data_IF_709130694350
#
_entry.id   IF_709130694350
#
_cell.length_a   1.000
_cell.length_b   1.000
_cell.length_c   1.000
_cell.angle_alpha   90.00
_cell.angle_beta   90.00
_cell.angle_gamma   90.00
#
_symmetry.space_group_name_H-M   'P 1'
#
loop_
_entity.id
_entity.type
_entity.pdbx_description
1 polymer ?
#
# COMPACT_ATOMS: atom_id res chain seq x y z
N UNK A 1 25.96 9.73 14.66
CA UNK A 1 25.95 11.47 14.94
C UNK A 1 27.97 11.50 14.69
N UNK A 2 27.95 12.71 14.09
CA UNK A 2 29.45 13.60 14.06
C UNK A 2 29.00 14.06 15.54
N UNK A 3 31.24 13.52 16.23
CA UNK A 3 31.71 14.08 17.61
C UNK A 3 31.29 15.17 17.97
N UNK A 4 31.41 16.10 16.83
CA UNK A 4 30.95 17.74 16.65
C UNK A 4 29.50 17.96 16.50
N UNK A 5 28.51 17.27 17.06
CA UNK A 5 27.08 17.25 17.64
C UNK A 5 26.24 16.53 18.38
N UNK A 6 27.51 16.35 19.39
CA UNK A 6 26.93 15.08 20.31
C UNK A 6 26.09 15.48 21.35
N UNK A 7 26.34 17.22 21.72
CA UNK A 7 25.68 17.96 22.74
C UNK A 7 24.58 18.42 22.16
N UNK A 8 24.42 18.47 21.07
CA UNK A 8 23.15 19.37 20.51
C UNK A 8 21.93 18.15 20.26
N UNK A 9 21.07 17.88 21.02
CA UNK A 9 19.77 16.90 20.35
C UNK A 9 19.65 16.71 18.97
N UNK A 10 19.29 18.16 18.45
CA UNK A 10 18.78 18.27 17.21
C UNK A 10 20.20 17.92 15.95
N UNK A 11 21.15 17.82 16.32
CA UNK A 11 22.42 17.96 15.44
C UNK A 11 22.58 16.30 15.84
N UNK A 12 22.32 15.37 16.96
CA UNK A 12 22.31 13.87 16.52
C UNK A 12 21.25 13.32 15.93
N UNK A 13 20.31 14.30 15.67
CA UNK A 13 19.39 13.51 15.13
C UNK A 13 18.92 13.86 13.39
N UNK A 14 19.74 14.85 13.07
CA UNK A 14 20.18 15.86 11.96
C UNK A 14 21.10 16.57 11.46
N UNK A 15 22.14 15.78 11.51
CA UNK A 15 23.43 16.48 11.33
C UNK A 15 24.04 16.95 10.54
N UNK A 16 23.27 17.30 9.29
CA UNK A 16 23.38 17.58 8.21
C UNK A 16 22.48 18.90 7.75
N UNK A 17 21.12 19.03 8.99
CA UNK A 17 20.28 20.37 9.33
C UNK A 17 18.97 19.66 8.40
N UNK A 18 18.03 20.44 8.23
CA UNK A 18 16.75 20.05 7.65
C UNK A 18 16.72 20.28 6.08
N UNK A 19 16.32 19.82 5.44
CA UNK A 19 15.80 19.60 3.85
C UNK A 19 14.46 20.57 3.91
N UNK A 20 15.38 21.42 3.89
CA UNK A 20 14.40 22.98 3.80
C UNK A 20 13.28 22.70 2.19
N UNK A 21 13.38 22.55 1.47
CA UNK A 21 12.75 22.27 0.28
C UNK A 21 11.26 20.61 0.60
N UNK A 22 12.41 19.82 1.46
CA UNK A 22 11.48 18.68 1.97
C UNK A 22 10.09 19.43 3.08
N UNK A 23 10.69 20.26 3.48
CA UNK A 23 9.76 20.79 5.26
C UNK A 23 8.40 21.76 4.10
N UNK A 24 9.12 22.58 3.18
CA UNK A 24 8.74 23.50 2.69
C UNK A 24 7.14 22.44 1.70
N UNK A 25 7.82 21.37 0.94
CA UNK A 25 6.44 20.79 0.15
C UNK A 25 5.12 20.42 1.38
N UNK A 26 5.33 20.15 2.59
CA UNK A 26 4.62 19.75 3.65
C UNK A 26 3.11 20.44 3.54
N UNK A 27 3.37 21.94 3.03
CA UNK A 27 2.54 23.15 3.03
C UNK A 27 1.56 22.59 1.75
N UNK A 28 2.21 22.06 0.65
CA UNK A 28 0.90 21.21 -0.36
C UNK A 28 0.32 20.14 -0.19
N UNK A 29 0.78 19.19 0.76
CA UNK A 29 0.00 17.85 1.47
C UNK A 29 -1.14 18.70 2.57
N UNK A 30 -1.03 19.50 2.97
CA UNK A 30 -1.88 20.18 4.15
C UNK A 30 -3.24 20.64 2.64
N UNK A 31 -2.62 21.58 1.86
CA UNK A 31 -3.56 21.92 0.73
C UNK A 31 -4.28 21.37 -0.28
N UNK A 32 -3.75 19.90 -0.16
CA UNK A 32 -3.99 18.61 -0.60
C UNK A 32 -5.45 18.25 -0.31
N UNK A 33 -5.52 17.48 1.11
CA UNK A 33 -6.23 17.59 1.68
C UNK A 33 -7.68 18.38 2.00
N UNK A 34 -6.80 19.61 2.48
CA UNK A 34 -7.63 20.56 2.44
C UNK A 34 -8.73 20.73 1.09
N UNK A 35 -8.36 20.54 0.01
CA UNK A 35 -8.77 20.60 -1.31
C UNK A 35 -9.85 19.23 -1.65
N UNK A 36 -9.69 17.89 -1.12
CA UNK A 36 -10.49 16.90 -0.78
C UNK A 36 -11.74 16.86 -0.28
N UNK A 37 -11.36 17.57 1.16
CA UNK A 37 -12.33 17.73 1.69
C UNK A 37 -13.42 18.56 1.30
N UNK A 38 -13.12 19.65 0.72
CA UNK A 38 -14.24 20.65 0.22
C UNK A 38 -14.67 19.85 -0.97
N UNK A 39 -13.60 19.27 -2.02
CA UNK A 39 -14.51 18.80 -3.04
C UNK A 39 -15.44 17.67 -2.45
N UNK A 40 -15.55 16.71 -1.42
CA UNK A 40 -15.97 15.57 -1.11
C UNK A 40 -17.08 16.17 -0.39
N UNK A 41 -16.87 17.93 0.33
CA UNK A 41 -17.79 17.98 2.12
C UNK A 41 -18.66 19.13 1.28
N UNK A 42 -17.99 19.79 0.03
CA UNK A 42 -18.65 21.28 -0.10
C UNK A 42 -18.63 22.90 0.54
N UNK A 43 -17.75 22.28 1.87
CA UNK A 43 -17.36 23.44 3.03
C UNK A 43 -16.26 23.09 3.27
N UNK A 44 -15.88 24.49 4.26
CA UNK A 44 -14.42 24.54 5.13
C UNK A 44 -14.92 24.87 6.68
N UNK A 45 -16.02 24.15 6.94
CA UNK A 45 -16.08 23.66 8.63
C UNK A 45 -14.76 23.37 9.59
N UNK A 46 -15.21 23.81 10.44
CA UNK A 46 -13.87 22.71 11.35
C UNK A 46 -12.44 23.52 10.99
N UNK A 47 -11.52 22.99 11.97
CA UNK A 47 -9.93 23.29 11.81
C UNK A 47 -9.46 21.84 11.06
N UNK A 48 -7.99 22.13 10.69
CA UNK A 48 -7.60 21.29 9.80
C UNK A 48 -7.53 19.93 10.05
N UNK A 49 -7.30 19.60 11.45
CA UNK A 49 -7.41 18.23 12.13
C UNK A 49 -8.91 17.48 11.45
N UNK A 50 -9.56 17.83 11.61
CA UNK A 50 -11.09 17.87 12.01
C UNK A 50 -11.51 17.19 10.30
N UNK A 51 -11.22 18.38 9.51
CA UNK A 51 -10.92 17.74 7.96
C UNK A 51 -10.44 17.07 7.53
N UNK A 52 -8.82 16.71 7.71
CA UNK A 52 -8.36 15.79 7.29
C UNK A 52 -8.62 14.42 7.84
N UNK A 53 -9.13 14.47 9.30
CA UNK A 53 -10.08 13.07 9.70
C UNK A 53 -10.79 12.50 8.62
N UNK A 54 -12.02 13.51 8.49
CA UNK A 54 -13.15 12.83 7.48
C UNK A 54 -12.63 12.64 6.08
N UNK A 55 -11.40 13.28 5.12
CA UNK A 55 -11.08 12.85 4.55
C UNK A 55 -10.56 11.80 4.24
N UNK A 56 -9.42 11.50 5.40
CA UNK A 56 -8.55 9.80 6.02
C UNK A 56 -10.08 9.06 6.42
N UNK A 57 -11.35 9.02 6.75
CA UNK A 57 -12.39 8.74 7.00
C UNK A 57 -13.12 7.94 5.60
N UNK A 58 -12.71 8.79 4.70
CA UNK A 58 -13.62 8.77 3.58
C UNK A 58 -12.69 8.15 2.40
N UNK A 59 -11.80 8.30 2.79
CA UNK A 59 -9.99 7.01 1.97
C UNK A 59 -10.08 5.98 2.49
N UNK A 60 -10.29 5.47 4.03
CA UNK A 60 -10.14 4.50 4.26
C UNK A 60 -11.59 3.31 3.93
N UNK A 61 -12.51 3.53 3.54
CA UNK A 61 -13.59 3.13 3.02
C UNK A 61 -13.78 2.76 1.91
N UNK A 62 -13.63 3.86 0.62
CA UNK A 62 -12.78 3.37 -0.36
C UNK A 62 -11.49 2.42 -0.95
N UNK A 63 -10.49 2.82 0.14
CA UNK A 63 -9.85 1.39 -0.04
C UNK A 63 -10.12 0.14 0.55
N UNK A 64 -10.60 0.23 1.46
CA UNK A 64 -11.94 -0.77 1.99
C UNK A 64 -12.47 -1.60 1.28
N UNK A 65 -13.27 -1.33 -0.06
CA UNK A 65 -14.05 -1.64 -0.88
C UNK A 65 -12.98 -2.10 -1.64
N UNK A 66 -12.12 -1.27 -2.74
CA UNK A 66 -10.95 -2.08 -3.41
C UNK A 66 -10.64 -3.40 -3.36
N UNK A 67 -10.00 -3.00 -1.68
CA UNK A 67 -8.92 -4.13 -1.38
C UNK A 67 -10.21 -5.65 -0.99
N UNK A 68 -11.46 -5.28 -0.47
CA UNK A 68 -12.25 -6.67 -0.63
C UNK A 68 -12.90 -7.47 -1.89
N UNK A 69 -12.56 -6.44 -3.18
CA UNK A 69 -12.97 -7.04 -4.34
C UNK A 69 -11.55 -8.31 -4.35
N UNK A 70 -10.34 -7.71 -4.35
CA UNK A 70 -9.60 -8.90 -4.42
C UNK A 70 -9.22 -9.67 -2.98
N UNK A 71 -9.35 -9.38 -2.30
CA UNK A 71 -9.76 -10.63 -0.77
C UNK A 71 -10.61 -11.62 -1.67
N UNK A 72 -11.88 -10.96 -1.95
CA UNK A 72 -13.26 -11.79 -2.17
C UNK A 72 -12.74 -12.72 -3.05
N UNK A 73 -12.10 -12.87 -3.89
CA UNK A 73 -11.25 -13.34 -5.22
C UNK A 73 -10.36 -14.25 -4.59
N UNK A 74 -9.65 -13.72 -3.59
CA UNK A 74 -8.23 -14.93 -3.09
C UNK A 74 -9.05 -16.00 -2.41
N UNK A 75 -10.23 -15.53 -1.80
CA UNK A 75 -10.88 -16.61 -1.20
C UNK A 75 -11.34 -18.21 -1.73
N UNK A 76 -11.51 -17.56 -3.26
CA UNK A 76 -11.92 -18.71 -3.67
C UNK A 76 -10.72 -19.82 -4.47
N UNK A 77 -10.16 -19.38 -4.33
CA UNK A 77 -8.46 -19.42 -5.06
C UNK A 77 -7.40 -19.56 -4.33
N UNK A 78 -7.44 -21.23 -4.26
CA UNK A 78 -6.55 -22.22 -3.61
C UNK A 78 -5.35 -22.22 -4.03
N UNK A 79 -4.57 -22.22 -5.37
CA UNK A 79 -3.54 -21.65 -5.47
C UNK A 79 -2.71 -20.55 -5.03
N UNK A 80 -3.26 -20.09 -4.64
CA UNK A 80 -2.69 -18.27 -4.19
C UNK A 80 -2.82 -18.56 -1.72
N UNK A 81 -1.48 -18.65 -1.35
CA UNK A 81 -1.55 -18.44 -0.12
C UNK A 81 -1.78 -16.72 0.34
N UNK A 82 -3.08 -16.19 0.84
CA UNK A 82 -3.09 -15.01 1.47
C UNK A 82 -2.59 -14.84 2.76
N UNK A 83 -1.52 -13.47 2.68
CA UNK A 83 -0.86 -13.05 4.06
C UNK A 83 -1.56 -12.07 4.43
N UNK A 84 -1.80 -12.78 5.57
CA UNK A 84 -2.57 -11.80 6.71
C UNK A 84 -4.40 -11.76 6.44
N UNK A 85 -4.87 -11.31 6.79
CA UNK A 85 -6.46 -10.88 6.75
C UNK A 85 -6.77 -11.26 5.58
N UNK A 86 -8.46 -11.41 5.11
CA UNK A 86 -9.21 -12.03 4.88
C UNK A 86 -10.36 -10.90 4.15
N UNK A 87 -10.78 -10.54 4.84
CA UNK A 87 -11.45 -9.07 4.69
C UNK A 87 -10.79 -7.46 5.66
N UNK A 88 -11.47 -6.48 4.39
CA UNK A 88 -10.95 -4.89 4.81
C UNK A 88 -11.98 -4.58 5.45
N UNK A 89 -12.03 -3.61 6.46
CA UNK A 89 -12.90 -2.43 7.11
C UNK A 89 -11.87 -1.72 7.37
N UNK A 90 -12.90 -0.32 7.00
CA UNK A 90 -11.86 0.98 7.86
C UNK A 90 -11.14 0.61 9.10
N UNK A 91 -10.00 1.09 8.63
CA UNK A 91 -9.29 1.54 10.18
C UNK A 91 -8.35 -0.05 10.64
N UNK A 92 -8.97 -0.87 9.97
CA UNK A 92 -8.69 -2.26 10.41
C UNK A 92 -7.70 -2.92 9.66
N UNK A 93 -7.58 -2.46 8.39
CA UNK A 93 -6.31 -3.40 7.80
C UNK A 93 -6.26 -2.27 6.59
N UNK A 94 -4.96 -1.85 6.12
CA UNK A 94 -4.97 -1.03 4.57
C UNK A 94 -4.73 -1.69 3.34
N UNK A 95 -4.83 -1.44 2.14
CA UNK A 95 -4.92 -1.39 1.25
C UNK A 95 -4.11 -2.01 0.48
N UNK A 96 -3.42 -2.76 1.32
CA UNK A 96 -2.16 -3.52 0.61
C UNK A 96 -2.03 -4.81 1.37
N UNK A 97 -2.03 -5.55 0.19
CA UNK A 97 -2.30 -7.30 0.24
C UNK A 97 -0.96 -8.26 -0.28
N UNK A 98 -0.58 -8.75 0.81
CA UNK A 98 0.39 -10.31 -0.08
C UNK A 98 -0.38 -11.23 0.09
N UNK A 99 0.81 -11.86 -1.34
CA UNK A 99 0.36 -13.62 -1.63
C UNK A 99 1.29 -14.15 -2.38
N UNK A 100 1.39 -15.44 -1.54
CA UNK A 100 2.28 -15.80 -2.30
C UNK A 100 1.67 -17.24 -3.34
N UNK A 101 2.47 -17.48 -4.43
CA UNK A 101 1.87 -18.83 -4.94
C UNK A 101 2.61 -19.81 -4.87
N UNK A 102 3.15 -20.86 -4.03
CA UNK A 102 3.92 -22.14 -4.26
C UNK A 102 4.10 -23.17 -5.80
N UNK A 103 3.66 -22.40 -7.16
CA UNK A 103 3.85 -22.90 -7.94
C UNK A 103 4.39 -21.67 -9.07
N UNK A 104 3.95 -20.71 -8.64
CA UNK A 104 4.99 -19.85 -10.03
C UNK A 104 5.64 -18.66 -9.07
N UNK A 105 6.61 -18.40 -9.20
CA UNK A 105 7.50 -17.44 -8.37
C UNK A 105 7.24 -15.80 -8.49
N UNK A 106 6.74 -15.08 -7.11
CA UNK A 106 6.64 -14.09 -7.14
C UNK A 106 6.68 -12.86 -8.58
N UNK A 107 8.30 -13.18 -8.57
CA UNK A 107 8.90 -12.39 -9.72
C UNK A 107 7.88 -12.48 -10.99
N UNK A 108 8.06 -14.07 -11.14
CA UNK A 108 7.18 -14.01 -12.52
C UNK A 108 5.72 -13.51 -12.79
N UNK A 109 4.82 -13.36 -11.57
CA UNK A 109 3.64 -13.09 -11.28
C UNK A 109 3.81 -11.66 -11.39
N UNK A 110 4.19 -11.16 -10.96
CA UNK A 110 4.90 -9.62 -10.96
C UNK A 110 5.23 -8.66 -12.89
N UNK A 111 6.01 -9.66 -13.22
CA UNK A 111 6.53 -9.32 -14.52
C UNK A 111 5.27 -9.59 -15.37
N UNK A 112 4.04 -11.12 -15.82
CA UNK A 112 3.49 -11.67 -16.38
C UNK A 112 2.29 -10.17 -16.00
N UNK A 113 2.11 -9.83 -14.96
CA UNK A 113 1.09 -8.15 -14.30
C UNK A 113 2.05 -7.74 -15.23
N UNK A 114 2.96 -7.07 -15.07
CA UNK A 114 3.68 -5.66 -15.87
C UNK A 114 3.29 -5.91 -17.46
N UNK A 115 3.62 -6.75 -17.92
CA UNK A 115 3.06 -7.11 -19.29
C UNK A 115 1.47 -6.36 -19.98
N UNK A 116 0.85 -6.54 -19.15
CA UNK A 116 -0.68 -5.74 -19.24
C UNK A 116 -0.81 -4.65 -18.28
N UNK A 117 0.69 -4.00 -18.19
CA UNK A 117 0.61 -2.37 -17.99
C UNK A 117 -0.13 -2.34 -15.91
N UNK A 118 -0.19 -3.57 -15.58
CA UNK A 118 -0.49 -3.35 -14.39
C UNK A 118 0.91 -3.57 -13.10
N UNK A 119 0.95 -2.78 -12.01
CA UNK A 119 2.46 -2.86 -10.92
C UNK A 119 1.92 -3.43 -9.80
N UNK A 120 3.39 -4.42 -9.90
CA UNK A 120 2.86 -5.10 -8.12
C UNK A 120 4.16 -5.04 -7.82
N UNK A 121 4.54 -5.22 -6.41
CA UNK A 121 5.89 -5.27 -5.67
C UNK A 121 6.28 -7.08 -6.17
N UNK A 122 7.51 -7.22 -6.13
CA UNK A 122 7.71 -8.68 -5.70
C UNK A 122 8.77 -8.75 -4.80
N UNK A 123 9.05 -9.79 -3.71
CA UNK A 123 10.44 -9.81 -2.97
C UNK A 123 9.66 -9.99 -1.13
N UNK A 124 10.96 -9.99 -0.85
CA UNK A 124 11.04 -10.27 0.99
C UNK A 124 10.29 -8.29 1.43
N UNK A 125 10.61 -7.38 0.62
CA UNK A 125 10.05 -5.93 1.00
C UNK A 125 11.18 -5.24 2.65
N UNK A 126 12.18 -6.27 2.38
CA UNK A 126 13.28 -6.01 3.93
C UNK A 126 12.30 -6.83 4.76
N UNK A 127 11.72 -7.60 4.70
CA UNK A 127 11.20 -8.32 5.95
C UNK A 127 11.72 -10.07 5.95
N UNK A 128 12.63 -9.79 5.54
CA UNK A 128 12.98 -11.48 5.64
C UNK A 128 12.82 -12.19 6.26
N UNK A 129 13.03 -12.03 7.71
CA UNK A 129 12.33 -13.13 9.22
C UNK A 129 11.38 -13.56 9.18
N UNK A 130 10.53 -12.35 8.39
CA UNK A 130 8.75 -12.42 8.46
C UNK A 130 8.41 -13.50 7.21
N UNK A 131 9.15 -13.38 6.06
CA UNK A 131 8.79 -14.30 4.96
C UNK A 131 9.47 -15.88 5.80
N UNK A 132 10.45 -15.87 6.26
CA UNK A 132 10.86 -16.78 6.88
C UNK A 132 9.76 -17.84 7.70
N UNK A 133 9.28 -17.14 8.89
CA UNK A 133 8.26 -17.13 9.81
C UNK A 133 7.36 -17.67 9.31
N UNK A 134 6.97 -17.70 7.70
CA UNK A 134 6.07 -17.73 7.05
C UNK A 134 6.00 -19.27 6.04
N UNK A 135 7.20 -19.74 6.02
CA UNK A 135 7.69 -20.97 6.16
C UNK A 135 7.60 -20.37 3.81
N UNK A 136 8.16 -19.25 3.70
CA UNK A 136 8.51 -19.09 2.48
C UNK A 136 9.29 -18.76 1.90
N UNK A 137 10.12 -19.09 0.59
CA UNK A 137 11.89 -19.03 0.58
C UNK A 137 11.84 -17.31 0.32
N UNK A 138 12.62 -16.65 1.19
CA UNK A 138 12.32 -15.25 1.34
C UNK A 138 13.79 -14.53 -0.34
N UNK A 139 14.04 -15.18 -1.20
CA UNK A 139 14.86 -15.61 -2.31
C UNK A 139 13.72 -15.51 -3.25
N UNK A 140 12.27 -15.91 -2.71
CA UNK A 140 10.82 -15.70 -3.60
C UNK A 140 10.14 -14.42 -3.55
N UNK A 141 10.25 -14.18 -2.32
CA UNK A 141 9.56 -13.15 -1.48
C UNK A 141 7.89 -13.33 -1.42
N UNK A 142 7.16 -12.55 -1.52
CA UNK A 142 5.87 -12.18 -2.15
C UNK A 142 5.30 -11.09 -2.93
N UNK A 143 4.34 -11.33 -3.61
CA UNK A 143 3.75 -10.49 -4.43
C UNK A 143 3.10 -9.18 -3.57
N UNK A 144 3.22 -8.20 -4.03
CA UNK A 144 2.17 -7.26 -2.93
C UNK A 144 1.46 -6.38 -4.05
N UNK A 145 0.28 -6.09 -3.74
CA UNK A 145 -0.39 -5.56 -4.14
C UNK A 145 -0.92 -4.26 -3.22
N UNK A 146 -0.68 -3.17 -4.14
CA UNK A 146 -1.31 -1.88 -2.78
C UNK A 146 -1.78 -1.33 -3.74
N UNK A 147 -3.41 -0.30 -3.12
CA UNK A 147 -4.10 0.36 -4.05
C UNK A 147 -4.39 1.86 -2.88
N UNK A 148 -4.82 2.59 -3.54
CA UNK A 148 -4.76 3.88 -2.87
C UNK A 148 -5.95 5.11 -3.14
N UNK A 149 -6.62 5.75 -2.48
CA UNK A 149 -7.55 6.33 -3.10
C UNK A 149 -7.78 6.46 -4.55
N UNK A 150 -7.03 6.79 -5.05
CA UNK A 150 -7.11 7.36 -7.10
C UNK A 150 -7.34 6.00 -7.41
N UNK A 151 -6.72 4.82 -6.99
CA UNK A 151 -7.22 3.32 -7.97
C UNK A 151 -8.99 3.19 -7.86
N UNK A 152 -9.43 2.78 -8.58
CA UNK A 152 -10.82 2.35 -9.29
C UNK A 152 -10.98 0.89 -9.37
N UNK A 153 -12.19 0.49 -8.33
CA UNK A 153 -12.66 -0.83 -8.62
C UNK A 153 -12.21 -1.61 -10.38
N UNK A 154 -12.60 -0.99 -11.27
CA UNK A 154 -12.33 -1.49 -12.50
C UNK A 154 -10.86 -2.29 -13.04
N UNK A 155 -9.70 -1.01 -12.02
CA UNK A 155 -8.62 -1.19 -11.76
C UNK A 155 -8.01 -2.52 -11.40
N UNK A 156 -8.75 -2.89 -10.14
CA UNK A 156 -8.89 -4.02 -9.40
C UNK A 156 -9.28 -5.30 -10.37
N UNK A 157 -10.89 -4.89 -10.55
CA UNK A 157 -11.53 -5.81 -11.58
C UNK A 157 -10.37 -6.81 -12.58
N UNK A 158 -9.68 -5.47 -13.03
CA UNK A 158 -8.78 -6.26 -14.15
C UNK A 158 -7.67 -6.72 -13.67
N UNK A 159 -7.19 -6.74 -12.60
CA UNK A 159 -6.27 -6.98 -11.76
C UNK A 159 -6.25 -8.40 -11.34
N UNK A 160 -7.57 -8.99 -11.12
CA UNK A 160 -8.30 -9.71 -10.74
C UNK A 160 -8.03 -10.72 -11.98
N UNK A 161 -9.20 -10.00 -13.02
CA UNK A 161 -8.84 -11.31 -14.19
C UNK A 161 -7.84 -11.52 -14.74
N UNK A 162 -6.46 -10.79 -15.07
CA UNK A 162 -5.58 -11.25 -15.27
C UNK A 162 -4.53 -11.90 -14.78
N UNK A 163 -4.99 -11.88 -13.06
CA UNK A 163 -3.89 -12.50 -11.94
C UNK A 163 -4.76 -13.90 -12.23
N UNK A 164 -6.21 -14.51 -12.10
CA UNK A 164 -6.49 -15.34 -12.39
C UNK A 164 -5.93 -16.30 -14.22
N UNK A 165 -6.25 -15.81 -14.85
CA UNK A 165 -5.56 -15.98 -16.34
C UNK A 165 -4.22 -16.65 -15.89
N UNK A 166 -3.31 -15.95 -15.26
CA UNK A 166 -1.88 -16.28 -14.70
C UNK A 166 -2.16 -17.45 -14.59
N UNK A 167 -2.88 -17.67 -13.14
CA UNK A 167 -2.45 -18.83 -12.43
C UNK A 167 -3.07 -19.67 -13.31
N UNK A 168 -4.02 -19.81 -14.16
CA UNK A 168 -4.76 -20.85 -14.81
C UNK A 168 -4.00 -21.54 -16.18
N UNK A 169 -3.10 -20.32 -16.37
CA UNK A 169 -1.72 -20.84 -17.45
C UNK A 169 -0.75 -21.41 -16.77
N UNK A 170 -0.45 -22.05 -15.65
CA UNK A 170 1.04 -22.63 -14.69
C UNK A 170 0.50 -23.91 -14.54
#
# INVERSE_FOLDING_TARGET
>A
SHWFNEEKAQGRLNPTGPQHAQVAALAGITEYFDALHRHHFGHDEGNRHTRAKAVFELVARHESTLANILLDYLKGTPEIRLLGQNHAAPGQRAATIAIHSPAIRSTVIAKRLAEHGIGVGAGDFYARRCVEALDIDPDDGVVRVSMVHYNTAEEVERLVTILDDILKAA
#
